data_IF_079026125715
#
_entry.id   IF_079026125715
#
_cell.length_a   1.000
_cell.length_b   1.000
_cell.length_c   1.000
_cell.angle_alpha   90.00
_cell.angle_beta   90.00
_cell.angle_gamma   90.00
#
_symmetry.space_group_name_H-M   'P 1'
#
loop_
_entity.id
_entity.type
_entity.pdbx_description
1 polymer ?
#
# COMPACT_ATOMS: atom_id res chain seq x y z
N UNK A 1 -17.19 6.82 1.10
CA UNK A 1 -16.73 6.38 -0.12
C UNK A 1 -15.28 6.60 -0.27
N UNK A 2 -14.79 5.58 -0.79
CA UNK A 2 -13.13 5.62 -1.34
C UNK A 2 -13.03 6.56 -2.39
N UNK A 3 -12.20 7.38 -3.18
CA UNK A 3 -11.74 7.84 -3.94
C UNK A 3 -10.93 7.62 -4.57
N UNK A 4 -10.14 7.21 -5.89
CA UNK A 4 -9.13 7.04 -6.10
C UNK A 4 -8.86 8.10 -7.89
N UNK A 5 -7.37 8.62 -7.86
CA UNK A 5 -7.39 9.99 -8.75
C UNK A 5 -6.61 9.35 -9.82
N UNK A 6 -5.56 8.63 -9.84
CA UNK A 6 -5.27 8.06 -11.20
C UNK A 6 -5.01 6.42 -10.66
N UNK A 7 -4.79 5.89 -11.83
CA UNK A 7 -4.23 4.33 -11.92
C UNK A 7 -3.04 4.12 -13.03
N UNK A 8 -2.26 3.31 -12.25
CA UNK A 8 -0.83 2.90 -13.12
C UNK A 8 -0.23 0.98 -12.95
N UNK A 9 0.17 0.79 -13.89
CA UNK A 9 0.69 -0.52 -13.82
C UNK A 9 2.01 -0.23 -13.30
N UNK A 10 2.20 -1.10 -12.00
CA UNK A 10 3.73 -0.84 -11.97
C UNK A 10 4.55 -1.69 -11.48
N UNK A 11 6.00 -1.69 -11.27
CA UNK A 11 6.81 -3.10 -11.34
C UNK A 11 7.63 -3.16 -9.96
N UNK A 12 7.64 -2.65 -9.29
CA UNK A 12 8.73 -1.94 -8.02
C UNK A 12 8.84 -1.29 -7.41
N UNK A 13 7.30 -0.66 -6.65
CA UNK A 13 6.89 -0.24 -5.47
C UNK A 13 6.33 -1.64 -4.59
N UNK A 14 5.58 -2.91 -5.15
CA UNK A 14 5.56 -3.87 -4.21
C UNK A 14 6.68 -5.13 -4.87
N UNK A 15 7.76 -5.57 -4.26
CA UNK A 15 9.19 -6.37 -4.75
C UNK A 15 8.50 -7.77 -5.25
N UNK A 16 8.53 -7.90 -6.48
CA UNK A 16 8.62 -9.37 -7.01
C UNK A 16 6.91 -9.49 -7.94
N UNK A 17 5.90 -8.10 -7.71
CA UNK A 17 4.73 -8.90 -8.01
C UNK A 17 4.61 -7.22 -9.30
N UNK A 18 3.55 -7.24 -10.28
CA UNK A 18 3.07 -6.59 -11.23
C UNK A 18 1.85 -5.88 -10.62
N UNK A 19 1.70 -4.65 -10.33
CA UNK A 19 0.71 -4.34 -9.21
C UNK A 19 -0.16 -3.29 -10.05
N UNK A 20 -1.56 -2.98 -9.99
CA UNK A 20 -2.31 -2.04 -10.19
C UNK A 20 -1.98 -0.89 -9.51
N UNK A 21 -1.47 0.14 -9.36
CA UNK A 21 -1.74 0.77 -8.41
C UNK A 21 -2.50 1.78 -8.65
N UNK A 22 -3.10 2.13 -7.06
CA UNK A 22 -4.47 3.27 -7.31
C UNK A 22 -4.29 4.26 -6.05
N UNK A 23 -3.79 5.69 -6.72
CA UNK A 23 -3.34 6.64 -5.86
C UNK A 23 -5.02 7.11 -5.00
N UNK A 24 -5.23 6.67 -3.81
CA UNK A 24 -6.42 6.84 -2.85
C UNK A 24 -6.44 8.43 -2.32
N UNK A 25 -6.97 9.22 -2.84
CA UNK A 25 -7.32 10.32 -1.92
C UNK A 25 -7.87 10.75 -0.63
N UNK A 26 -8.01 12.03 -0.05
CA UNK A 26 -8.65 12.02 1.05
C UNK A 26 -7.17 11.44 2.37
N UNK A 27 -6.16 11.38 1.76
CA UNK A 27 -5.29 11.36 2.44
C UNK A 27 -4.71 11.97 4.29
N UNK A 28 -4.96 11.37 5.36
CA UNK A 28 -4.83 12.13 6.53
C UNK A 28 -3.36 12.62 7.05
N UNK A 29 -2.69 12.28 6.03
CA UNK A 29 -1.29 12.88 6.49
C UNK A 29 -0.83 14.01 6.15
N UNK A 30 0.00 14.69 6.74
CA UNK A 30 0.73 16.03 6.02
C UNK A 30 2.10 15.96 5.94
N UNK A 31 2.62 15.15 5.47
CA UNK A 31 3.61 14.59 4.91
C UNK A 31 4.80 16.22 4.74
N UNK A 32 5.33 16.44 5.35
CA UNK A 32 6.24 17.47 4.57
C UNK A 32 7.45 17.13 3.24
N UNK A 33 7.14 17.69 2.09
CA UNK A 33 7.96 17.56 0.64
C UNK A 33 6.85 16.08 0.02
N UNK A 34 5.54 16.57 0.81
CA UNK A 34 5.09 15.00 -0.35
C UNK A 34 4.94 15.38 -1.28
N UNK A 35 5.25 14.03 -2.33
CA UNK A 35 4.66 14.10 -4.07
C UNK A 35 3.93 14.32 -4.21
N UNK A 36 2.33 13.93 -3.74
CA UNK A 36 1.18 14.26 -3.75
C UNK A 36 0.77 15.03 -3.03
N UNK A 37 0.84 16.31 -2.95
CA UNK A 37 -0.03 16.87 -1.37
C UNK A 37 -1.86 16.84 -1.72
N UNK A 38 -1.91 16.80 -3.11
CA UNK A 38 -3.19 17.11 -4.02
C UNK A 38 -4.31 16.05 -3.13
N UNK A 39 -3.06 14.90 -2.96
CA UNK A 39 -4.73 13.41 -2.56
C UNK A 39 -5.25 13.99 -1.41
N UNK A 40 -4.47 14.95 -0.50
CA UNK A 40 -5.48 15.35 0.91
C UNK A 40 -6.35 15.65 0.96
N UNK A 41 -7.12 16.08 -0.32
CA UNK A 41 -8.72 16.42 -1.08
C UNK A 41 -9.28 15.04 -1.44
N UNK A 42 -10.71 15.39 -1.15
CA UNK A 42 -11.26 14.58 -1.03
C UNK A 42 -11.89 14.50 -2.91
N UNK A 43 -11.07 14.07 -3.85
CA UNK A 43 -10.89 14.07 -4.79
C UNK A 43 -11.10 12.79 -5.85
N UNK A 44 -11.68 12.70 -7.26
CA UNK A 44 -11.29 11.86 -7.83
C UNK A 44 -12.50 10.50 -7.77
N UNK A 45 -12.62 9.34 -8.30
CA UNK A 45 -13.92 8.75 -8.53
C UNK A 45 -13.72 7.65 -7.68
N UNK A 46 -15.26 6.97 -7.74
CA UNK A 46 -15.77 6.15 -7.23
C UNK A 46 -15.21 4.53 -6.98
N UNK A 47 -14.05 4.54 -6.51
CA UNK A 47 -13.41 3.23 -6.17
C UNK A 47 -13.89 2.28 -6.37
N UNK A 48 -14.87 1.97 -5.53
CA UNK A 48 -15.73 0.66 -5.19
C UNK A 48 -16.61 0.37 -6.73
N UNK A 49 -17.43 1.11 -7.13
CA UNK A 49 -18.39 1.80 -8.43
C UNK A 49 -17.10 0.89 -9.51
N UNK A 50 -15.99 1.46 -9.28
CA UNK A 50 -15.11 1.42 -10.77
C UNK A 50 -14.54 -0.21 -10.49
N UNK A 51 -13.92 -0.69 -9.70
CA UNK A 51 -12.64 -1.24 -9.22
C UNK A 51 -12.77 -3.08 -10.06
N UNK A 52 -14.40 -3.45 -10.19
CA UNK A 52 -14.94 -4.92 -10.98
C UNK A 52 -14.09 -4.32 -12.26
N UNK A 53 -14.47 -2.90 -12.99
CA UNK A 53 -13.91 -2.76 -14.70
C UNK A 53 -12.93 -3.13 -14.38
N UNK A 54 -12.01 -2.01 -13.95
CA UNK A 54 -10.65 -1.99 -13.32
C UNK A 54 -10.29 -3.62 -13.63
N UNK A 55 -10.09 -4.52 -12.80
CA UNK A 55 -9.96 -5.97 -12.34
C UNK A 55 -10.21 -6.36 -13.59
N UNK A 56 -11.21 -6.70 -13.85
CA UNK A 56 -11.73 -7.02 -15.52
C UNK A 56 -11.00 -6.54 -16.78
N UNK A 57 -10.50 -5.77 -16.89
CA UNK A 57 -9.22 -5.08 -17.69
C UNK A 57 -7.87 -5.37 -17.53
N UNK A 58 -7.79 -4.89 -16.34
CA UNK A 58 -5.94 -5.00 -16.37
C UNK A 58 -5.69 -6.77 -15.06
N UNK A 59 -6.41 -7.70 -14.72
CA UNK A 59 -6.72 -8.16 -14.03
C UNK A 59 -5.48 -9.31 -14.82
N UNK A 60 -6.03 -9.81 -15.64
CA UNK A 60 -4.66 -10.70 -16.58
C UNK A 60 -3.08 -10.52 -16.46
N UNK A 61 -3.19 -9.43 -16.80
CA UNK A 61 -1.59 -8.84 -16.48
C UNK A 61 -0.86 -8.24 -15.07
N UNK A 62 -1.85 -8.67 -14.16
CA UNK A 62 -1.29 -8.39 -12.77
C UNK A 62 -1.46 -9.13 -11.85
N UNK A 63 -0.93 -9.20 -10.43
CA UNK A 63 -0.72 -9.97 -9.74
C UNK A 63 -0.53 -9.46 -8.06
N UNK A 64 -1.28 -8.22 -8.56
CA UNK A 64 -1.20 -7.19 -6.90
C UNK A 64 -2.23 -6.11 -7.27
N UNK A 65 -2.79 -5.79 -6.65
CA UNK A 65 -3.68 -4.55 -6.37
C UNK A 65 -2.95 -3.18 -4.98
N UNK A 66 -2.12 -2.40 -5.52
CA UNK A 66 -1.52 -1.98 -4.66
C UNK A 66 -2.28 -0.31 -4.35
N UNK A 67 -3.11 -0.22 -3.07
CA UNK A 67 -3.43 1.01 -3.04
C UNK A 67 -2.91 1.73 -1.43
N UNK A 68 -2.30 2.91 -2.59
CA UNK A 68 -1.43 4.35 -2.52
C UNK A 68 -2.55 5.25 -1.18
N UNK A 69 -2.25 4.67 -0.20
CA UNK A 69 -3.21 5.36 0.79
C UNK A 69 -4.13 4.63 1.09
N UNK A 70 -4.70 5.06 2.41
CA UNK A 70 -6.24 4.09 2.84
C UNK A 70 -7.38 5.03 2.93
N UNK A 71 -7.30 5.92 2.70
CA UNK A 71 -8.77 6.94 2.08
C UNK A 71 -9.15 7.09 3.99
N UNK A 72 -10.55 7.64 3.50
CA UNK A 72 -11.12 8.24 4.77
C UNK A 72 -12.43 6.77 5.58
N UNK A 73 -12.86 5.96 4.17
CA UNK A 73 -13.54 4.54 4.36
C UNK A 73 -13.17 3.44 4.61
N UNK A 74 -12.50 3.08 5.82
CA UNK A 74 -12.32 2.19 6.04
C UNK A 74 -12.83 0.93 5.63
N UNK A 75 -14.09 0.89 5.61
CA UNK A 75 -15.11 -0.28 5.30
C UNK A 75 -15.36 -0.52 3.77
N UNK A 76 -14.94 0.39 3.05
CA UNK A 76 -14.98 0.65 1.27
C UNK A 76 -13.54 0.13 1.37
N UNK A 77 -12.55 0.56 2.06
CA UNK A 77 -11.36 0.14 1.39
C UNK A 77 -10.89 -1.38 1.71
N UNK A 78 -11.59 -1.84 2.83
CA UNK A 78 -11.81 -3.42 3.32
C UNK A 78 -12.51 -4.69 2.17
N UNK A 79 -14.04 -3.87 1.35
CA UNK A 79 -14.98 -4.23 0.44
C UNK A 79 -13.69 -4.59 -0.97
N UNK A 80 -12.82 -3.54 -1.42
CA UNK A 80 -12.08 -2.99 -2.36
C UNK A 80 -11.07 -4.32 -2.12
N UNK A 81 -10.34 -4.49 -0.81
CA UNK A 81 -9.26 -5.53 -0.54
C UNK A 81 -9.86 -6.53 -1.09
N UNK A 82 -11.01 -7.40 -0.26
CA UNK A 82 -11.63 -8.51 -0.71
C UNK A 82 -11.80 -8.94 -2.26
N UNK A 83 -13.01 -7.95 -2.73
CA UNK A 83 -12.89 -8.08 -3.93
C UNK A 83 -11.49 -8.37 -5.43
N UNK A 84 -10.33 -8.09 -4.54
CA UNK A 84 -8.86 -8.49 -5.50
C UNK A 84 -9.17 -9.65 -4.52
N UNK A 85 -9.28 -10.11 -3.41
CA UNK A 85 -8.65 -11.46 -2.95
C UNK A 85 -9.39 -12.69 -3.84
N UNK A 86 -10.41 -12.20 -4.03
CA UNK A 86 -11.61 -12.88 -4.19
C UNK A 86 -11.79 -13.45 -5.85
N UNK A 87 -10.61 -12.15 -6.64
CA UNK A 87 -9.89 -12.70 -7.84
C UNK A 87 -8.31 -13.47 -7.85
N UNK A 88 -8.54 -13.75 -6.75
CA UNK A 88 -6.45 -14.15 -6.66
C UNK A 88 -5.40 -13.65 -6.91
N UNK A 89 -5.38 -11.82 -6.59
CA UNK A 89 -4.62 -11.28 -6.76
C UNK A 89 -4.13 -10.45 -5.15
N UNK A 90 -3.45 -10.15 -4.96
CA UNK A 90 -2.61 -9.68 -3.93
C UNK A 90 -2.75 -8.10 -3.25
N UNK A 91 -3.03 -8.39 -2.36
CA UNK A 91 -3.21 -6.80 -1.98
C UNK A 91 -1.93 -6.05 -0.89
N UNK A 92 -1.64 -4.58 -1.36
CA UNK A 92 -0.78 -3.82 -0.90
C UNK A 92 -1.67 -2.58 -0.14
N UNK A 93 -1.21 -1.84 0.74
CA UNK A 93 -1.32 -0.73 0.94
C UNK A 93 0.19 0.09 1.79
N UNK A 94 0.18 1.47 1.26
CA UNK A 94 0.96 2.28 1.91
C UNK A 94 0.04 3.36 2.71
N UNK A 95 0.75 3.23 3.74
CA UNK A 95 -0.14 3.49 4.85
C UNK A 95 0.76 4.78 5.09
N UNK A 96 0.50 6.03 5.67
CA UNK A 96 1.76 7.15 6.40
C UNK A 96 1.42 6.50 7.85
N UNK A 97 0.77 5.72 8.43
CA UNK A 97 1.12 5.08 9.90
C UNK A 97 2.38 5.16 10.18
N UNK A 98 2.52 5.97 11.13
CA UNK A 98 4.03 5.46 11.87
C UNK A 98 4.14 3.56 12.47
N UNK A 99 4.72 3.16 13.25
CA UNK A 99 4.94 2.07 13.84
C UNK A 99 6.19 2.53 14.64
N UNK A 100 6.16 1.41 16.10
CA UNK A 100 7.65 1.76 16.74
C UNK A 100 8.71 1.23 16.08
N UNK A 101 9.80 2.49 16.23
CA UNK A 101 10.80 1.91 14.98
C UNK A 101 12.01 0.29 15.87
N UNK A 102 11.98 -0.07 16.89
CA UNK A 102 11.90 -1.60 17.40
C UNK A 102 10.92 -2.25 17.79
N UNK A 103 10.00 -2.28 16.51
CA UNK A 103 8.55 -3.07 16.95
C UNK A 103 9.06 -4.95 16.74
N UNK A 104 9.00 -5.88 17.01
CA UNK A 104 9.27 -7.06 16.92
C UNK A 104 8.24 -7.90 15.78
N UNK A 105 8.80 -8.40 14.89
CA UNK A 105 8.17 -8.97 13.43
C UNK A 105 6.14 -9.47 14.10
N UNK A 106 6.31 -10.01 14.75
CA UNK A 106 5.39 -10.60 15.33
C UNK A 106 4.14 -9.81 16.03
N UNK A 107 4.50 -8.43 16.01
CA UNK A 107 3.81 -7.23 16.53
C UNK A 107 3.19 -6.52 15.70
N UNK A 108 3.80 -6.82 14.48
CA UNK A 108 3.49 -6.23 12.89
C UNK A 108 1.76 -6.65 12.45
N UNK A 109 1.43 -7.51 12.66
CA UNK A 109 0.46 -7.98 12.41
C UNK A 109 -0.93 -7.37 13.59
N UNK A 110 -0.51 -6.52 14.46
CA UNK A 110 -1.14 -5.79 14.83
C UNK A 110 -1.95 -4.54 14.22
N UNK A 111 -0.93 -4.06 13.69
CA UNK A 111 -0.90 -2.99 13.02
C UNK A 111 -1.75 -3.17 11.38
N UNK A 112 -1.20 -3.90 10.74
CA UNK A 112 -1.40 -4.25 9.31
C UNK A 112 -3.37 -4.63 9.85
N UNK A 113 -3.68 -5.19 10.66
CA UNK A 113 -4.85 -5.56 11.19
C UNK A 113 -5.71 -4.51 11.18
N UNK A 114 -5.39 -3.52 11.22
CA UNK A 114 -6.27 -1.98 11.52
C UNK A 114 -6.14 -2.01 9.60
N UNK A 115 -5.30 -2.40 8.54
CA UNK A 115 -5.79 -2.44 7.61
C UNK A 115 -6.32 -3.65 7.12
N UNK A 116 -6.86 -4.54 7.50
CA UNK A 116 -7.32 -5.43 7.15
C UNK A 116 -6.12 -6.78 6.60
N UNK A 117 -5.10 -6.66 7.46
CA UNK A 117 -4.44 -7.88 6.66
C UNK A 117 -4.09 -7.89 5.11
N UNK A 118 -3.56 -7.27 4.98
CA UNK A 118 -3.03 -6.83 3.70
C UNK A 118 -1.83 -7.98 3.02
N UNK A 119 -1.51 -8.55 1.68
CA UNK A 119 -0.29 -9.19 1.73
C UNK A 119 1.23 -8.07 1.78
N UNK A 120 0.56 -7.27 1.44
CA UNK A 120 1.98 -6.32 1.63
C UNK A 120 1.36 -5.00 2.64
N UNK A 121 2.45 -4.49 3.33
CA UNK A 121 1.95 -3.21 3.66
C UNK A 121 3.01 -2.12 4.05
N UNK A 122 3.55 -0.75 3.74
CA UNK A 122 4.42 -0.25 3.94
C UNK A 122 3.43 1.03 5.13
N UNK A 123 4.32 1.05 5.89
CA UNK A 123 4.24 1.93 7.32
C UNK A 123 5.23 2.97 7.17
N UNK A 124 5.22 4.01 8.05
CA UNK A 124 5.72 5.28 7.40
C UNK A 124 4.88 6.36 6.98
N UNK A 125 5.11 7.50 7.97
CA UNK A 125 4.90 8.89 7.20
C UNK A 125 6.21 9.11 6.36
N UNK A 126 5.71 9.92 5.34
CA UNK A 126 7.00 10.50 4.13
C UNK A 126 7.89 11.35 5.33
N UNK A 127 9.50 11.42 5.16
CA UNK A 127 10.16 12.58 6.26
C UNK A 127 11.61 12.84 5.45
N UNK A 128 11.39 14.11 4.52
CA UNK A 128 12.05 14.30 3.38
C UNK A 128 13.91 14.14 4.15
N UNK A 129 13.84 14.50 5.34
CA UNK A 129 15.47 14.14 5.92
C UNK A 129 15.91 12.87 6.10
N UNK A 130 14.85 12.07 6.06
CA UNK A 130 15.08 9.98 6.11
C UNK A 130 15.26 9.98 5.02
N UNK A 131 14.24 10.30 3.93
CA UNK A 131 14.06 9.73 2.12
C UNK A 131 13.00 8.73 2.95
N UNK A 132 12.92 8.16 1.62
CA UNK A 132 11.51 7.53 1.19
C UNK A 132 11.86 5.58 0.92
N UNK A 133 10.85 4.82 0.84
CA UNK A 133 11.69 3.64 0.70
C UNK A 133 13.28 3.06 0.20
N UNK A 134 13.55 3.66 -0.84
CA UNK A 134 14.74 3.68 -1.44
C UNK A 134 16.21 4.18 -0.64
N UNK A 135 15.98 4.89 0.07
CA UNK A 135 16.67 5.30 1.30
C UNK A 135 17.33 4.35 2.42
N UNK A 136 18.41 3.96 2.13
CA UNK A 136 18.62 3.11 3.53
C UNK A 136 19.00 3.98 4.56
N UNK A 137 18.44 5.13 5.56
CA UNK A 137 17.98 6.15 6.44
C UNK A 137 16.71 6.10 6.80
N UNK A 138 15.69 5.44 5.51
CA UNK A 138 14.20 5.95 5.66
C UNK A 138 13.73 5.35 7.08
N UNK A 139 12.35 6.29 7.72
CA UNK A 139 11.93 5.60 8.63
C UNK A 139 10.95 4.64 8.54
N UNK A 140 10.57 4.62 6.81
CA UNK A 140 9.48 3.62 6.11
C UNK A 140 9.81 2.30 6.57
N UNK A 141 8.98 1.25 6.64
CA UNK A 141 8.95 -0.23 6.43
C UNK A 141 8.17 -0.85 5.65
N UNK A 142 8.53 -1.70 4.53
CA UNK A 142 7.83 -2.27 3.70
C UNK A 142 8.05 -4.08 4.38
N UNK A 143 7.00 -4.52 4.56
CA UNK A 143 6.08 -6.11 5.12
C UNK A 143 5.34 -6.59 4.22
N UNK A 144 5.59 -8.20 4.30
CA UNK A 144 5.25 -8.92 3.57
C UNK A 144 4.60 -10.03 4.25
N UNK A 145 3.68 -10.39 4.17
CA UNK A 145 2.60 -11.42 5.01
C UNK A 145 3.01 -13.05 4.44
N UNK A 146 3.85 -13.59 5.41
CA UNK A 146 4.03 -14.99 5.01
C UNK A 146 3.43 -16.34 5.54
N UNK A 147 2.64 -16.96 5.01
CA UNK A 147 1.18 -17.65 4.99
C UNK A 147 1.59 -18.63 6.21
N UNK A 148 3.00 -19.54 5.58
CA UNK A 148 3.81 -20.44 6.45
C UNK A 148 3.85 -20.16 8.12
N UNK A 149 4.22 -18.85 8.45
CA UNK A 149 4.52 -18.57 9.45
C UNK A 149 3.46 -17.59 10.27
N UNK A 150 2.39 -17.48 9.77
CA UNK A 150 1.34 -16.53 9.84
C UNK A 150 2.11 -15.12 10.68
N UNK A 151 3.39 -14.65 9.95
CA UNK A 151 3.99 -13.24 10.62
C UNK A 151 4.52 -12.55 9.00
N UNK A 152 4.08 -11.08 9.09
CA UNK A 152 4.69 -10.41 8.83
C UNK A 152 6.26 -10.46 8.91
N UNK A 153 7.10 -9.77 7.50
CA UNK A 153 8.38 -10.29 7.67
C UNK A 153 8.77 -9.11 6.79
N UNK A 154 9.78 -8.08 7.35
CA UNK A 154 10.57 -7.02 7.30
C UNK A 154 11.36 -7.15 5.82
N UNK A 155 10.78 -6.82 4.94
CA UNK A 155 11.80 -6.83 3.27
C UNK A 155 12.15 -5.48 3.01
N UNK A 156 11.87 -4.57 3.74
CA UNK A 156 12.88 -2.90 3.29
C UNK A 156 14.14 -2.78 2.50
N UNK A 157 14.94 -4.46 3.14
CA UNK A 157 16.15 -3.99 2.44
C UNK A 157 16.00 -4.74 0.98
N UNK A 158 15.06 -5.03 0.29
CA UNK A 158 14.34 -4.82 -1.02
C UNK A 158 15.13 -3.91 -1.97
N UNK A 159 14.49 -2.82 -1.34
CA UNK A 159 14.07 -1.35 -2.05
C UNK A 159 15.48 -0.62 -2.34
N UNK A 160 16.83 -1.48 -1.04
CA UNK A 160 18.03 -0.96 -1.74
C UNK A 160 18.79 -1.45 -2.40
N UNK A 161 18.39 -2.57 -2.60
CA UNK A 161 19.58 -3.37 -3.61
C UNK A 161 19.76 -2.47 -4.99
N UNK A 162 20.78 -1.96 -5.57
CA UNK A 162 21.16 -1.72 -6.80
C UNK A 162 20.73 -2.86 -8.09
N UNK A 163 20.11 -2.50 -9.20
CA UNK A 163 20.16 -3.51 -10.26
C UNK A 163 21.87 -3.59 -10.69
N UNK A 164 21.70 -5.00 -10.59
CA UNK A 164 22.81 -5.30 -11.12
C UNK A 164 23.10 -5.08 -12.99
#
# INVERSE_FOLDING_TARGET
MIRYVNKDIVFQEVPGEVSLALNISSCPYHCDGCHSPYLREDIGEDLERDLPALLDRYGAGITCVLFLGEGKDFGALIRCMDLASKRRLKTAVYTGMDIPPDIKEEDVMFYAAMLALPDYVKFGSYQKELGGLASPTTNQRMYKYNPNTERYENITHLFWRKPE
#
